data_IF_472201195075
#
_entry.id   IF_472201195075
#
_cell.length_a   1.000
_cell.length_b   1.000
_cell.length_c   1.000
_cell.angle_alpha   90.00
_cell.angle_beta   90.00
_cell.angle_gamma   90.00
#
_symmetry.space_group_name_H-M   'P 1'
#
loop_
_entity.id
_entity.type
_entity.pdbx_description
1 polymer ?
#
# COMPACT_ATOMS: atom_id res chain seq x y z
N UNK A 1 -18.95 -7.41 -4.16
CA UNK A 1 -17.29 -6.42 -4.92
C UNK A 1 -16.51 -7.20 -5.03
N UNK A 2 -15.75 -7.16 -5.78
CA UNK A 2 -14.29 -7.79 -6.21
C UNK A 2 -13.27 -6.82 -5.73
N UNK A 3 -13.43 -5.77 -6.28
CA UNK A 3 -12.49 -4.94 -5.88
C UNK A 3 -12.56 -3.32 -5.16
N UNK A 4 -12.22 -3.30 -4.20
CA UNK A 4 -11.90 -1.75 -3.48
C UNK A 4 -10.49 -0.93 -3.82
N UNK A 5 -10.59 -0.25 -4.25
CA UNK A 5 -9.78 1.01 -4.23
C UNK A 5 -9.63 1.81 -3.43
N UNK A 6 -8.88 1.96 -2.42
CA UNK A 6 -8.52 2.68 -1.16
C UNK A 6 -7.39 4.10 -1.92
N UNK A 7 -7.91 5.04 -1.48
CA UNK A 7 -7.05 6.12 -1.76
C UNK A 7 -7.44 7.19 -0.39
N UNK A 8 -6.03 6.83 0.37
CA UNK A 8 -5.82 8.11 1.85
C UNK A 8 -5.45 9.10 1.07
N UNK A 9 -6.39 10.29 1.10
CA UNK A 9 -6.22 11.60 0.99
C UNK A 9 -6.19 12.57 2.24
N UNK A 10 -5.01 13.01 2.09
CA UNK A 10 -4.26 14.44 2.66
C UNK A 10 -5.38 15.19 3.05
N UNK A 11 -5.09 16.75 3.07
CA UNK A 11 -5.54 17.80 3.21
C UNK A 11 -4.72 18.62 2.08
N UNK A 12 -4.33 17.65 1.07
CA UNK A 12 -3.68 18.23 0.09
C UNK A 12 -4.46 17.70 -1.25
N UNK A 13 -4.51 18.72 -1.90
CA UNK A 13 -5.05 18.50 -3.50
C UNK A 13 -4.19 17.12 -4.08
N UNK A 14 -4.99 16.60 -5.03
CA UNK A 14 -4.34 15.59 -6.08
C UNK A 14 -4.02 16.63 -7.19
N UNK A 15 -2.59 16.05 -7.62
CA UNK A 15 -1.81 17.02 -8.48
C UNK A 15 -2.65 16.99 -9.92
N UNK A 16 -3.10 18.03 -10.79
CA UNK A 16 -3.83 17.89 -11.86
C UNK A 16 -3.22 16.71 -13.13
N UNK A 17 -1.98 16.64 -12.91
CA UNK A 17 -1.33 15.53 -13.84
C UNK A 17 -1.47 13.80 -13.33
N UNK A 18 -2.25 13.77 -11.90
CA UNK A 18 -2.65 12.81 -11.54
C UNK A 18 -4.21 12.54 -12.11
N UNK A 19 -4.46 13.10 -12.14
CA UNK A 19 -6.23 13.29 -12.71
C UNK A 19 -6.06 12.21 -13.72
N UNK A 20 -5.34 12.67 -15.18
CA UNK A 20 -5.24 12.18 -16.21
C UNK A 20 -5.00 10.66 -16.09
N UNK A 21 -4.77 10.24 -15.13
CA UNK A 21 -4.55 8.72 -14.87
C UNK A 21 -5.82 7.99 -14.29
N UNK A 22 -6.53 8.97 -13.87
CA UNK A 22 -8.29 8.21 -13.23
C UNK A 22 -9.14 7.98 -14.08
N UNK A 23 -9.44 9.12 -14.58
CA UNK A 23 -9.95 9.31 -15.78
C UNK A 23 -9.93 7.88 -16.88
N UNK A 24 -9.15 7.56 -17.58
CA UNK A 24 -9.31 6.13 -18.26
C UNK A 24 -9.46 4.78 -17.29
N UNK A 25 -8.71 4.86 -16.05
CA UNK A 25 -8.64 3.70 -15.62
C UNK A 25 -10.44 3.61 -14.58
N UNK A 26 -10.54 4.71 -14.34
CA UNK A 26 -12.42 4.54 -13.96
C UNK A 26 -13.10 4.51 -15.01
N UNK A 27 -13.41 4.85 -16.69
CA UNK A 27 -13.79 4.03 -17.38
C UNK A 27 -13.85 2.61 -17.89
N UNK A 28 -12.25 2.54 -17.89
CA UNK A 28 -12.32 1.02 -17.96
C UNK A 28 -13.04 0.09 -17.04
N UNK A 29 -12.26 0.34 -15.26
CA UNK A 29 -13.27 -0.06 -14.44
C UNK A 29 -14.44 -0.01 -14.69
N UNK A 30 -15.05 0.60 -15.10
CA UNK A 30 -16.76 0.34 -15.08
C UNK A 30 -17.39 -0.78 -16.37
N UNK A 31 -16.52 -0.92 -17.13
CA UNK A 31 -16.64 -1.93 -18.43
C UNK A 31 -16.35 -2.66 -18.16
N UNK A 32 -15.27 -3.29 -17.09
CA UNK A 32 -14.36 -4.35 -17.08
C UNK A 32 -14.68 -5.39 -16.06
N UNK A 33 -14.84 -4.45 -14.68
CA UNK A 33 -15.14 -4.99 -13.60
C UNK A 33 -15.68 -4.56 -12.52
N UNK A 34 -15.98 -5.73 -11.35
CA UNK A 34 -17.24 -5.23 -10.27
C UNK A 34 -15.74 -4.17 -9.54
N UNK A 35 -15.63 -3.08 -9.56
CA UNK A 35 -15.18 -2.36 -8.36
C UNK A 35 -15.68 -0.71 -7.73
N UNK A 36 -14.92 -0.46 -7.02
CA UNK A 36 -15.40 0.80 -6.13
C UNK A 36 -13.92 1.64 -5.86
N UNK A 37 -14.00 2.74 -6.21
CA UNK A 37 -13.03 3.89 -5.94
C UNK A 37 -13.52 4.47 -5.29
N UNK A 38 -12.82 4.49 -3.71
CA UNK A 38 -13.20 5.22 -2.18
C UNK A 38 -11.90 5.71 -1.75
N UNK A 39 -12.40 6.97 -1.68
CA UNK A 39 -11.18 8.15 -1.21
C UNK A 39 -11.84 8.39 -0.01
N UNK A 40 -10.96 8.80 1.13
CA UNK A 40 -11.45 9.77 2.69
C UNK A 40 -10.27 10.35 2.96
N UNK A 41 -10.61 11.68 3.10
CA UNK A 41 -9.80 12.55 4.08
C UNK A 41 -9.46 12.23 5.53
N UNK A 42 -8.40 12.37 5.72
CA UNK A 42 -8.11 12.02 7.34
C UNK A 42 -7.10 13.30 7.63
N UNK A 43 -6.50 13.28 8.91
CA UNK A 43 -5.50 14.20 9.54
C UNK A 43 -4.15 13.74 9.44
N UNK A 44 -3.62 12.24 9.60
CA UNK A 44 -2.78 11.35 8.51
C UNK A 44 -3.06 10.37 8.19
N UNK A 45 -1.98 9.47 7.75
CA UNK A 45 -2.01 8.23 6.65
C UNK A 45 -2.78 7.00 7.62
N UNK A 46 -2.61 6.67 9.10
CA UNK A 46 -2.69 6.24 9.77
C UNK A 46 -4.63 5.92 10.04
N UNK A 47 -4.79 7.54 10.26
CA UNK A 47 -6.41 7.35 10.52
C UNK A 47 -6.77 7.36 9.15
N UNK A 48 -6.66 7.28 7.88
CA UNK A 48 -6.98 7.50 6.75
C UNK A 48 -7.17 5.93 6.29
N UNK A 49 -6.15 5.33 6.08
CA UNK A 49 -6.27 3.90 5.78
C UNK A 49 -7.52 2.98 7.36
N UNK A 50 -7.21 3.22 8.36
CA UNK A 50 -8.18 2.58 8.80
C UNK A 50 -9.54 3.12 8.18
N UNK A 51 -9.94 4.28 8.39
CA UNK A 51 -11.37 4.56 7.67
C UNK A 51 -11.66 4.08 6.54
N UNK A 52 -10.68 3.62 5.43
CA UNK A 52 -11.14 3.42 4.37
C UNK A 52 -11.11 1.91 4.56
N UNK A 53 -10.34 0.81 5.40
CA UNK A 53 -11.17 -0.44 5.82
C UNK A 53 -12.35 -0.45 6.60
N UNK A 54 -12.79 0.27 7.36
CA UNK A 54 -13.61 -0.24 8.02
C UNK A 54 -14.99 0.74 7.34
N UNK A 55 -14.47 1.42 6.65
CA UNK A 55 -16.03 2.88 5.88
C UNK A 55 -16.62 3.72 6.97
N UNK A 56 -15.32 4.06 7.75
CA UNK A 56 -15.96 4.68 9.28
C UNK A 56 -16.41 4.22 10.47
N UNK A 57 -16.84 2.72 9.75
CA UNK A 57 -17.47 1.77 11.29
C UNK A 57 -16.59 1.01 12.21
N UNK A 58 -15.89 1.80 13.11
CA UNK A 58 -14.76 1.59 14.34
C UNK A 58 -15.61 0.12 15.00
N UNK A 59 -16.68 0.63 15.11
CA UNK A 59 -17.71 -0.20 16.03
C UNK A 59 -17.95 -2.18 15.38
N UNK A 60 -17.42 -2.18 14.14
CA UNK A 60 -17.87 -3.57 13.52
C UNK A 60 -16.00 -3.52 12.36
N UNK A 61 -15.43 -3.25 12.62
CA UNK A 61 -14.08 -2.91 11.85
C UNK A 61 -14.00 -3.81 10.63
N UNK A 62 -14.61 -5.39 10.65
CA UNK A 62 -14.46 -6.19 9.69
C UNK A 62 -16.03 -6.23 8.62
N UNK A 63 -16.83 -5.45 8.50
CA UNK A 63 -17.85 -5.61 8.14
C UNK A 63 -17.59 -5.46 6.65
N UNK A 64 -16.36 -4.67 6.39
CA UNK A 64 -16.70 -3.74 5.14
C UNK A 64 -15.98 -5.21 4.53
N UNK A 65 -14.63 -5.55 4.93
CA UNK A 65 -13.75 -6.41 4.32
C UNK A 65 -14.55 -7.79 4.62
N UNK A 66 -16.15 -8.31 4.73
CA UNK A 66 -16.51 -9.12 4.01
C UNK A 66 -17.29 -9.23 2.85
N UNK A 67 -17.76 -8.07 2.32
CA UNK A 67 -18.39 -7.81 1.27
C UNK A 67 -17.62 -7.53 0.26
N UNK A 68 -16.16 -7.56 -0.10
CA UNK A 68 -14.71 -7.27 -0.81
C UNK A 68 -14.18 -8.45 -0.25
N UNK A 69 -13.77 -8.56 -2.27
CA UNK A 69 -12.57 -10.05 -2.52
C UNK A 69 -10.73 -9.40 -2.05
N UNK A 70 -10.85 -7.77 -3.06
CA UNK A 70 -9.30 -7.45 -3.03
C UNK A 70 -9.79 -6.16 -2.55
N UNK A 71 -8.58 -5.68 -1.83
CA UNK A 71 -8.36 -4.39 -1.02
C UNK A 71 -7.05 -3.79 -2.16
N UNK A 72 -7.10 -2.49 -2.43
CA UNK A 72 -6.10 -2.53 -3.59
C UNK A 72 -5.85 -0.77 -2.80
N UNK A 73 -4.82 -0.53 -2.28
CA UNK A 73 -4.08 1.14 -1.84
C UNK A 73 -3.30 1.31 -2.99
N UNK A 74 -3.76 3.11 -2.95
CA UNK A 74 -3.34 3.69 -3.67
C UNK A 74 -3.12 5.17 -3.03
N UNK A 75 -1.50 5.61 -2.44
CA UNK A 75 -1.75 6.92 -2.13
C UNK A 75 -1.81 8.03 -3.26
N UNK A 76 -2.16 8.95 -3.13
CA UNK A 76 -3.05 10.18 -3.85
C UNK A 76 -1.66 10.80 -4.48
N UNK A 77 -0.12 10.51 -4.41
CA UNK A 77 0.89 11.41 -5.00
C UNK A 77 1.32 9.84 -6.03
N UNK A 78 0.92 8.69 -5.86
CA UNK A 78 1.01 8.13 -7.06
C UNK A 78 0.59 7.89 -8.20
N UNK A 79 1.51 7.76 -9.13
CA UNK A 79 1.58 8.24 -10.80
C UNK A 79 1.75 6.86 -11.02
N UNK A 80 0.49 5.98 -11.77
CA UNK A 80 0.68 4.98 -12.16
C UNK A 80 -0.20 5.15 -14.32
N UNK A 81 0.39 4.13 -14.57
CA UNK A 81 -0.50 3.49 -15.78
C UNK A 81 -1.10 2.24 -16.02
N UNK A 82 -2.79 2.32 -17.26
CA UNK A 82 -3.31 1.22 -16.84
C UNK A 82 -3.04 -0.28 -17.28
N UNK A 83 -1.93 -0.19 -17.75
CA UNK A 83 -1.33 -1.40 -17.18
C UNK A 83 -0.23 -1.91 -16.52
N UNK A 84 -0.32 -1.01 -15.54
CA UNK A 84 0.99 -1.33 -14.34
C UNK A 84 -0.82 -1.68 -13.46
N UNK A 85 -1.52 -0.76 -13.34
CA UNK A 85 -2.86 -1.00 -12.48
C UNK A 85 -3.09 -2.63 -12.75
N UNK A 86 -3.05 -3.38 -14.22
CA UNK A 86 -3.91 -4.29 -14.58
C UNK A 86 -3.02 -5.23 -13.55
N UNK A 87 -1.38 -4.90 -13.82
CA UNK A 87 -0.49 -6.00 -13.44
C UNK A 87 -0.74 -6.02 -12.03
N UNK A 88 -1.06 -5.36 -11.15
CA UNK A 88 -1.25 -5.24 -10.21
C UNK A 88 -2.24 -5.90 -9.64
N UNK A 89 -3.84 -5.83 -10.42
CA UNK A 89 -5.27 -6.32 -9.68
C UNK A 89 -4.60 -8.13 -10.23
N UNK A 90 -4.05 -8.27 -11.38
CA UNK A 90 -4.19 -9.67 -12.10
C UNK A 90 -3.56 -10.52 -11.49
N UNK A 91 -2.47 -9.91 -10.70
CA UNK A 91 -1.62 -10.83 -9.81
C UNK A 91 -2.74 -12.13 -9.08
N UNK A 92 -2.36 -12.77 -8.93
CA UNK A 92 -2.54 -13.57 -8.21
C UNK A 92 -2.26 -13.95 -6.58
N UNK A 93 -1.41 -13.38 -6.00
CA UNK A 93 -0.65 -13.05 -4.94
C UNK A 93 -1.54 -12.69 -3.83
N UNK A 94 -1.97 -13.15 -2.36
CA UNK A 94 -2.93 -12.64 -1.85
C UNK A 94 -2.47 -11.32 -1.21
N UNK A 95 -0.93 -11.09 -1.20
CA UNK A 95 -0.68 -9.67 -0.62
C UNK A 95 0.80 -9.45 -1.40
N UNK A 96 0.19 -8.65 -2.53
CA UNK A 96 1.49 -8.00 -3.56
C UNK A 96 1.45 -6.77 -4.00
N UNK A 97 2.79 -5.77 -4.15
CA UNK A 97 3.08 -4.67 -3.95
C UNK A 97 3.76 -4.15 -5.52
N UNK A 98 3.21 -2.87 -5.92
CA UNK A 98 4.06 -2.53 -6.60
C UNK A 98 5.65 -1.81 -6.13
N UNK A 99 6.19 -1.18 -6.34
CA UNK A 99 7.16 -0.16 -5.89
C UNK A 99 7.49 0.97 -6.17
N UNK A 100 7.91 2.00 -5.78
CA UNK A 100 8.49 3.47 -5.96
C UNK A 100 9.76 3.92 -5.58
N UNK A 101 10.40 4.90 -5.91
CA UNK A 101 11.63 5.73 -5.34
C UNK A 101 11.14 6.52 -4.65
N UNK A 102 10.62 6.05 -3.09
CA UNK A 102 10.37 7.23 -1.97
C UNK A 102 11.45 8.14 -1.78
N UNK A 103 12.69 8.34 -1.37
CA UNK A 103 13.70 9.46 -1.83
C UNK A 103 14.87 9.23 -2.59
N UNK A 104 14.15 10.76 -3.55
CA UNK A 104 14.61 10.40 -5.04
C UNK A 104 16.42 10.77 -4.61
N UNK A 105 17.01 11.30 -3.43
CA UNK A 105 18.05 11.63 -3.17
C UNK A 105 19.16 10.36 -2.67
N UNK A 106 18.70 9.34 -1.97
CA UNK A 106 19.30 8.52 -1.74
C UNK A 106 18.87 6.82 -2.47
N UNK A 107 17.65 7.23 -3.11
CA UNK A 107 17.14 6.44 -4.01
C UNK A 107 16.31 4.87 -3.44
N UNK A 108 16.23 5.36 -2.02
CA UNK A 108 15.62 4.03 -1.29
C UNK A 108 13.78 3.67 -1.84
N UNK A 109 13.27 2.64 -2.07
CA UNK A 109 12.01 1.81 -2.75
C UNK A 109 11.50 1.47 -1.39
N UNK A 110 11.69 1.68 0.06
CA UNK A 110 10.53 1.16 1.21
C UNK A 110 9.89 -0.27 0.66
N UNK A 111 11.10 -0.89 0.25
CA UNK A 111 10.88 -2.31 -0.20
C UNK A 111 11.92 -3.22 0.92
N UNK A 112 11.50 -4.15 1.76
CA UNK A 112 12.88 -4.67 2.27
C UNK A 112 12.55 -6.05 3.48
N UNK A 113 13.30 -6.08 3.79
CA UNK A 113 13.69 -6.37 5.03
C UNK A 113 13.41 -6.45 6.39
N UNK A 114 12.91 -7.25 7.31
CA UNK A 114 13.11 -7.23 8.76
C UNK A 114 13.58 -7.95 9.42
N UNK A 115 15.26 -7.80 9.73
CA UNK A 115 15.99 -8.23 11.09
C UNK A 115 15.87 -8.12 12.37
N UNK A 116 16.80 -7.30 12.69
CA UNK A 116 16.60 -6.66 14.30
C UNK A 116 15.76 -4.95 14.07
N UNK A 117 16.44 -4.67 12.71
CA UNK A 117 15.58 -3.39 12.15
C UNK A 117 15.32 -3.90 10.73
N UNK A 118 14.65 -2.34 10.34
CA UNK A 118 13.74 -2.68 9.34
C UNK A 118 14.84 -2.44 8.38
N UNK A 119 14.99 -2.30 7.09
CA UNK A 119 16.17 -2.62 5.88
C UNK A 119 15.19 -2.48 4.57
N UNK A 120 16.06 -1.67 3.96
CA UNK A 120 15.20 -1.02 2.73
C UNK A 120 15.99 -1.62 2.06
N UNK A 121 15.43 -2.31 0.38
CA UNK A 121 16.39 -2.40 -0.83
C UNK A 121 16.57 -1.47 -1.69
N UNK A 122 17.76 -1.33 -2.47
CA UNK A 122 17.74 -0.06 -3.29
C UNK A 122 17.33 -0.34 -4.72
N UNK A 123 16.98 0.60 -5.27
CA UNK A 123 16.05 -0.05 -6.73
C UNK A 123 16.93 -0.52 -7.15
N UNK A 124 18.23 -1.13 -7.57
CA UNK A 124 18.99 -2.09 -8.30
C UNK A 124 18.86 -3.53 -7.69
N UNK A 125 18.59 -3.54 -6.35
CA UNK A 125 18.36 -4.88 -6.05
C UNK A 125 17.02 -5.15 -6.07
N UNK A 126 16.11 -4.77 -6.03
CA UNK A 126 14.65 -4.58 -6.57
C UNK A 126 14.74 -5.46 -7.44
N UNK A 127 15.23 -4.89 -8.97
CA UNK A 127 15.22 -5.08 -10.09
C UNK A 127 16.19 -6.04 -10.73
N UNK A 128 17.12 -6.30 -9.85
CA UNK A 128 17.79 -7.96 -9.66
C UNK A 128 17.17 -8.98 -9.91
N UNK A 129 16.00 -8.73 -8.91
CA UNK A 129 15.05 -9.84 -8.92
C UNK A 129 14.44 -10.52 -10.53
N UNK A 130 13.86 -11.71 -11.35
CA UNK A 130 13.66 -11.48 -12.44
C UNK A 130 11.98 -11.90 -12.22
N UNK A 131 11.64 -12.42 -11.12
CA UNK A 131 10.27 -13.24 -10.61
C UNK A 131 9.92 -12.07 -9.53
N UNK A 132 8.38 -12.21 -8.87
CA UNK A 132 7.78 -12.05 -8.13
C UNK A 132 8.40 -12.65 -6.87
N UNK A 133 9.10 -11.74 -5.95
CA UNK A 133 10.11 -12.40 -4.53
C UNK A 133 8.82 -11.53 -3.16
N UNK A 134 9.29 -12.57 -2.43
CA UNK A 134 8.81 -12.28 -0.95
C UNK A 134 10.15 -11.35 0.16
N UNK A 135 9.44 -10.26 0.41
CA UNK A 135 9.92 -9.51 1.63
C UNK A 135 8.89 -9.44 2.87
N UNK A 136 9.92 -8.89 3.38
CA UNK A 136 9.14 -8.62 5.01
C UNK A 136 8.16 -7.60 5.31
N UNK A 137 8.11 -6.04 4.20
CA UNK A 137 7.74 -5.21 3.86
C UNK A 137 7.65 -4.31 2.88
N UNK A 138 6.48 -3.68 2.53
CA UNK A 138 6.48 -2.74 1.22
C UNK A 138 5.86 -1.73 1.39
N UNK A 139 6.16 -0.58 1.07
CA UNK A 139 5.37 0.69 0.75
C UNK A 139 3.78 0.50 0.11
N UNK A 140 2.98 1.19 1.73
CA UNK A 140 1.42 1.53 1.73
C UNK A 140 0.62 1.85 0.20
N UNK A 141 1.43 2.46 -0.21
CA UNK A 141 0.77 3.50 -1.38
C UNK A 141 0.78 2.96 -2.84
N UNK A 142 1.14 1.80 -3.27
CA UNK A 142 0.09 0.87 -4.48
C UNK A 142 0.46 -0.91 -4.15
N UNK A 143 -0.38 -1.10 -3.19
CA UNK A 143 -0.11 -2.68 -2.85
C UNK A 143 -1.78 -3.02 -2.97
N UNK A 144 -1.88 -4.56 -3.48
CA UNK A 144 -3.19 -5.43 -3.48
C UNK A 144 -3.06 -5.98 -2.17
N UNK A 145 -3.89 -6.29 -1.38
CA UNK A 145 -4.08 -7.02 -0.48
C UNK A 145 -5.63 -8.13 -0.37
N UNK A 146 -5.63 -9.42 -0.13
CA UNK A 146 -7.25 -10.32 -0.21
C UNK A 146 -7.49 -9.56 1.25
N UNK A 147 -8.71 -9.58 1.16
CA UNK A 147 -9.63 -8.87 2.47
C UNK A 147 -9.88 -10.14 3.68
N UNK A 148 -9.96 -11.61 3.14
CA UNK A 148 -9.21 -12.59 3.91
C UNK A 148 -8.32 -12.29 5.21
N UNK A 149 -7.17 -11.56 5.02
CA UNK A 149 -6.11 -11.32 5.26
C UNK A 149 -6.67 -10.18 6.80
N UNK A 150 -6.82 -9.15 6.06
CA UNK A 150 -7.70 -8.53 6.94
C UNK A 150 -8.38 -8.63 8.27
N UNK A 151 -9.38 -9.69 7.64
CA UNK A 151 -10.35 -10.11 8.41
C UNK A 151 -9.66 -10.89 9.56
N UNK A 152 -8.45 -11.17 9.42
CA UNK A 152 -7.39 -11.77 10.92
C UNK A 152 -6.90 -11.43 11.45
N UNK A 153 -6.71 -9.91 11.20
CA UNK A 153 -5.69 -8.75 12.10
C UNK A 153 -6.70 -8.19 13.21
N UNK A 154 -6.01 -7.57 14.01
CA UNK A 154 -6.69 -6.43 15.14
C UNK A 154 -6.98 -5.37 14.35
N UNK A 155 -8.06 -4.79 15.41
CA UNK A 155 -7.99 -3.22 15.01
C UNK A 155 -7.76 -2.29 16.07
N UNK A 156 -7.09 -1.12 15.88
CA UNK A 156 -6.50 -0.75 14.78
C UNK A 156 -5.39 -1.67 13.78
N UNK A 157 -5.77 -1.12 12.39
CA UNK A 157 -5.21 -2.78 11.33
C UNK A 157 -3.56 -1.54 11.13
N UNK A 158 -3.49 -0.33 11.58
CA UNK A 158 -2.99 0.65 10.97
C UNK A 158 -2.38 1.24 12.22
N UNK A 159 -1.13 1.22 12.84
CA UNK A 159 -0.75 1.94 13.85
C UNK A 159 0.52 2.40 13.87
N UNK A 160 1.53 3.10 14.34
CA UNK A 160 3.02 3.68 14.76
C UNK A 160 3.20 3.05 15.82
N UNK A 161 4.14 2.22 16.40
CA UNK A 161 4.59 1.94 17.30
C UNK A 161 6.06 2.66 17.32
N UNK A 162 6.51 2.70 18.72
CA UNK A 162 8.16 3.03 19.31
C UNK A 162 8.75 1.55 19.10
N UNK A 163 9.75 1.47 19.05
CA UNK A 163 10.69 0.58 19.06
C UNK A 163 11.78 1.05 19.78
N UNK A 164 12.49 0.54 19.97
CA UNK A 164 14.09 0.20 21.06
C UNK A 164 15.00 -0.27 19.79
N UNK A 165 16.15 0.15 19.43
CA UNK A 165 17.09 -0.05 18.69
C UNK A 165 18.12 -0.77 18.66
N UNK A 166 18.71 -1.26 18.48
CA UNK A 166 20.05 -1.99 19.29
C UNK A 166 21.06 -1.21 19.77
N UNK A 167 21.29 0.07 19.58
CA UNK A 167 21.80 0.94 20.03
C UNK A 167 21.29 1.57 21.71
N UNK A 168 20.37 1.06 21.57
CA UNK A 168 19.63 1.63 22.79
C UNK A 168 18.68 2.84 22.80
N UNK A 169 18.50 3.58 21.16
CA UNK A 169 17.82 4.83 20.90
C UNK A 169 16.42 4.42 20.27
N UNK A 170 14.74 5.30 21.23
CA UNK A 170 14.13 4.36 20.25
C UNK A 170 13.51 5.29 19.08
N UNK A 171 12.88 4.99 18.03
CA UNK A 171 12.19 5.45 16.66
C UNK A 171 11.15 4.89 16.46
N UNK A 172 10.22 5.63 16.30
CA UNK A 172 9.36 5.54 15.32
C UNK A 172 9.18 4.51 14.15
N UNK A 173 8.24 3.16 14.24
CA UNK A 173 8.35 2.66 12.79
C UNK A 173 6.91 3.35 11.59
N UNK A 174 7.71 3.02 10.48
CA UNK A 174 6.33 3.45 9.87
C UNK A 174 4.92 2.25 9.44
N UNK A 175 3.61 3.19 9.76
CA UNK A 175 2.50 1.89 9.62
C UNK A 175 2.89 1.09 8.87
N UNK A 176 3.11 1.18 7.41
CA UNK A 176 3.02 0.10 6.46
C UNK A 176 3.53 -0.52 6.66
N UNK A 177 5.29 -0.46 7.52
CA UNK A 177 6.09 -1.65 7.77
C UNK A 177 5.68 -2.34 8.84
N UNK A 178 4.75 -1.79 9.79
CA UNK A 178 4.05 -2.61 10.89
C UNK A 178 2.74 -3.50 10.20
N UNK A 179 2.12 -2.62 9.64
CA UNK A 179 0.71 -3.64 8.73
C UNK A 179 1.60 -4.78 8.19
N UNK A 180 2.25 -4.67 7.59
CA UNK A 180 2.64 -5.59 6.71
C UNK A 180 3.43 -6.72 7.93
N UNK A 181 3.94 -6.62 8.29
CA UNK A 181 4.25 -7.44 9.96
C UNK A 181 3.60 -7.68 10.66
N UNK A 182 2.05 -7.13 10.95
CA UNK A 182 1.30 -8.20 11.30
C UNK A 182 0.12 -8.89 10.48
N UNK A 183 0.04 -8.88 9.53
CA UNK A 183 0.11 -9.23 8.56
C UNK A 183 0.41 -11.35 8.54
N UNK A 184 1.69 -10.78 8.39
CA UNK A 184 2.58 -11.84 8.73
C UNK A 184 2.57 -12.49 10.14
N UNK A 185 2.72 -12.11 11.13
CA UNK A 185 2.61 -12.59 12.31
C UNK A 185 1.17 -13.51 12.38
N UNK A 186 0.07 -12.84 11.81
CA UNK A 186 -1.20 -13.51 11.84
C UNK A 186 -2.08 -14.28 11.10
N UNK A 187 -0.70 -14.41 10.02
CA UNK A 187 -1.79 -15.25 8.77
C UNK A 187 -0.73 -16.19 7.59
N UNK A 188 0.97 -16.00 8.99
CA UNK A 188 1.95 -16.45 7.75
C UNK A 188 2.40 -16.18 6.38
N UNK A 189 1.43 -15.08 5.98
CA UNK A 189 2.10 -14.64 4.25
C UNK A 189 2.26 -13.12 4.52
N UNK A 190 3.36 -13.25 3.80
CA UNK A 190 4.35 -12.18 3.52
C UNK A 190 4.02 -11.41 2.79
N UNK A 191 4.25 -10.10 2.40
CA UNK A 191 3.75 -9.93 1.35
C UNK A 191 5.17 -10.06 0.03
N UNK A 192 4.44 -9.79 -1.33
CA UNK A 192 5.30 -10.01 -2.41
C UNK A 192 5.75 -8.75 -3.53
N UNK A 193 6.64 -8.59 -4.01
CA UNK A 193 6.77 -7.58 -4.83
C UNK A 193 6.92 -8.18 -6.05
N UNK A 194 6.26 -7.19 -7.05
CA UNK A 194 6.65 -7.31 -8.53
C UNK A 194 7.21 -5.97 -8.91
N UNK A 195 8.28 -6.90 -9.40
CA UNK A 195 10.01 -6.18 -9.37
C UNK A 195 9.80 -5.33 -11.10
N UNK A 196 9.09 -5.77 -11.84
CA UNK A 196 8.75 -5.23 -12.94
C UNK A 196 7.87 -3.59 -12.61
N UNK A 197 7.25 -4.13 -11.88
CA UNK A 197 5.60 -2.92 -11.23
C UNK A 197 6.13 -1.60 -10.90
N UNK A 198 7.47 -1.12 -11.05
CA UNK A 198 7.64 0.34 -10.93
C UNK A 198 7.11 1.84 -11.36
N UNK A 199 5.81 2.09 -9.79
CA UNK A 199 5.24 3.35 -10.15
C UNK A 199 6.34 4.55 -9.90
N UNK A 200 5.33 5.58 -10.15
CA UNK A 200 6.12 7.01 -10.14
C UNK A 200 5.57 7.39 -8.63
N UNK A 201 6.15 8.39 -8.32
CA UNK A 201 5.89 8.79 -6.73
C UNK A 201 6.33 10.65 -6.82
N UNK A 202 5.03 11.61 -6.96
CA UNK A 202 4.96 12.92 -7.66
C UNK A 202 5.69 13.70 -6.31
N UNK A 203 6.39 14.22 -5.76
CA UNK A 203 7.19 14.80 -4.54
C UNK A 203 6.42 16.30 -5.40
N UNK A 204 5.83 17.68 -4.27
CA UNK A 204 5.97 18.83 -4.75
C UNK A 204 7.56 19.33 -3.88
N UNK A 205 8.57 19.97 -5.01
CA UNK A 205 9.34 20.62 -4.32
C UNK A 205 9.18 21.94 -4.61
N UNK A 206 9.07 22.91 -3.26
CA UNK A 206 8.96 24.52 -3.52
C UNK A 206 10.34 24.33 -3.76
N UNK A 207 10.45 25.55 -4.79
CA UNK A 207 11.65 26.12 -5.70
C UNK A 207 12.13 27.40 -4.82
#
# INVERSE_FOLDING_TARGET
MKYAFLIPSGQQMVPNILFQQWVPFQEWLAKNEDGKIISMVASNQVEGRNKLLTQGNQSNPYEFAKTVEWFIFIDADIKFSLSQMQELMYSEEKFVSGWYIFNPNNQTSLVGYWKDEPTVLSPKEVLSHKEIFEVDHVAGGFMKIHSSLIQQLEFPFYYVPKIERTNGETTWVAEDLVFARNVYEKTGIKPKVIPTLKVGHVKWVTI
#
